data_IF_260243758825
#
_entry.id   IF_260243758825
#
_cell.length_a   1.000
_cell.length_b   1.000
_cell.length_c   1.000
_cell.angle_alpha   90.00
_cell.angle_beta   90.00
_cell.angle_gamma   90.00
#
_symmetry.space_group_name_H-M   'P 1'
#
loop_
_entity.id
_entity.type
_entity.pdbx_description
1 polymer ?
#
# COMPACT_ATOMS: atom_id res chain seq x y z
N UNK A 1 -14.88 34.82 48.10
CA UNK A 1 -13.90 34.85 47.47
C UNK A 1 -14.44 33.98 45.95
N UNK A 2 -14.18 34.75 44.78
CA UNK A 2 -14.55 34.49 43.42
C UNK A 2 -13.57 33.78 42.47
N UNK A 3 -13.90 33.58 41.43
CA UNK A 3 -13.11 33.09 40.24
C UNK A 3 -11.88 31.75 40.42
N UNK A 4 -11.98 31.23 39.31
CA UNK A 4 -12.13 30.91 37.86
C UNK A 4 -12.53 29.72 37.36
N UNK A 5 -13.66 29.67 35.81
CA UNK A 5 -14.50 28.82 35.44
C UNK A 5 -13.25 28.45 34.19
N UNK A 6 -13.01 27.34 34.43
CA UNK A 6 -11.82 26.80 33.08
C UNK A 6 -11.98 27.13 31.67
N UNK A 7 -10.96 27.88 31.47
CA UNK A 7 -10.87 28.22 29.83
C UNK A 7 -11.69 26.64 28.59
N UNK A 8 -12.49 26.48 27.99
CA UNK A 8 -12.68 25.93 27.08
C UNK A 8 -11.58 25.95 25.80
N UNK A 9 -10.77 25.70 25.46
CA UNK A 9 -9.91 26.07 24.44
C UNK A 9 -10.88 25.63 23.30
N UNK A 10 -11.18 26.75 22.46
CA UNK A 10 -11.78 26.63 20.91
C UNK A 10 -11.05 26.33 20.12
N UNK A 11 -11.06 24.90 19.74
CA UNK A 11 -10.86 24.24 18.55
C UNK A 11 -11.06 25.07 17.51
N UNK A 12 -10.18 26.39 17.01
CA UNK A 12 -10.27 26.83 15.35
C UNK A 12 -10.58 25.53 14.46
N UNK A 13 -12.08 26.11 14.05
CA UNK A 13 -12.41 24.65 12.91
C UNK A 13 -12.02 25.38 12.13
N UNK A 14 -11.24 25.10 10.92
CA UNK A 14 -10.52 25.29 9.85
C UNK A 14 -11.82 25.69 8.91
N UNK A 15 -12.31 26.84 8.86
CA UNK A 15 -13.54 27.39 8.21
C UNK A 15 -13.69 26.67 6.37
N UNK A 16 -12.40 26.09 5.68
CA UNK A 16 -12.64 26.11 4.63
C UNK A 16 -12.65 24.19 4.25
N UNK A 17 -12.90 23.44 5.55
CA UNK A 17 -13.06 22.12 5.09
C UNK A 17 -14.32 21.86 3.94
N UNK A 18 -15.12 22.58 4.39
CA UNK A 18 -16.65 22.87 4.13
C UNK A 18 -17.14 23.04 3.41
N UNK A 19 -16.22 23.51 1.92
CA UNK A 19 -17.11 24.02 0.41
C UNK A 19 -16.84 22.98 -0.69
N UNK A 20 -15.85 21.88 -0.14
CA UNK A 20 -15.68 20.96 -0.90
C UNK A 20 -16.57 19.73 -1.05
N UNK A 21 -16.92 19.25 -0.14
CA UNK A 21 -18.00 18.64 0.90
C UNK A 21 -19.20 18.81 0.56
N UNK A 22 -19.97 19.94 -0.40
CA UNK A 22 -20.96 20.18 -0.92
C UNK A 22 -21.37 19.99 -2.36
N UNK A 23 -20.61 19.30 -3.03
CA UNK A 23 -20.66 18.78 -4.70
C UNK A 23 -21.87 17.62 -4.33
N UNK A 24 -22.94 17.30 -5.02
CA UNK A 24 -24.30 16.40 -4.70
C UNK A 24 -23.35 15.18 -5.13
N UNK A 25 -23.34 14.05 -5.01
CA UNK A 25 -22.90 12.56 -5.19
C UNK A 25 -23.16 12.49 -7.20
N UNK A 26 -24.35 13.31 -7.33
CA UNK A 26 -24.56 12.73 -9.27
C UNK A 26 -23.82 13.73 -9.49
N UNK A 27 -23.03 15.01 -9.42
CA UNK A 27 -22.22 15.62 -9.93
C UNK A 27 -20.85 15.03 -9.72
N UNK A 28 -20.24 14.60 -8.67
CA UNK A 28 -19.40 13.62 -8.27
C UNK A 28 -19.17 12.88 -8.66
N UNK A 29 -20.41 11.93 -9.38
CA UNK A 29 -20.11 10.80 -10.37
C UNK A 29 -19.96 11.40 -11.50
N UNK A 30 -20.62 12.28 -12.01
CA UNK A 30 -20.31 13.01 -13.40
C UNK A 30 -19.18 13.25 -13.85
N UNK A 31 -18.42 13.51 -12.85
CA UNK A 31 -16.76 13.78 -12.86
C UNK A 31 -16.00 12.84 -12.98
N UNK A 32 -16.40 11.81 -12.00
CA UNK A 32 -15.44 10.47 -11.80
C UNK A 32 -15.79 10.16 -13.36
N UNK A 33 -16.68 9.55 -13.87
CA UNK A 33 -17.32 8.81 -15.22
C UNK A 33 -16.01 9.82 -16.30
N UNK A 34 -15.77 11.11 -16.02
CA UNK A 34 -14.94 11.83 -17.26
C UNK A 34 -13.26 11.62 -16.80
N UNK A 35 -12.52 11.01 -15.69
CA UNK A 35 -11.39 11.22 -15.51
C UNK A 35 -11.06 9.84 -15.97
N UNK A 36 -9.73 10.26 -16.47
CA UNK A 36 -8.93 9.17 -16.73
C UNK A 36 -9.06 8.43 -15.87
N UNK A 37 -8.09 7.15 -15.65
CA UNK A 37 -8.28 6.09 -14.94
C UNK A 37 -6.93 6.71 -13.63
N UNK A 38 -6.01 7.10 -14.04
CA UNK A 38 -5.04 7.50 -12.43
C UNK A 38 -6.04 8.55 -12.07
N UNK A 39 -6.54 9.79 -12.49
CA UNK A 39 -7.07 10.62 -11.74
C UNK A 39 -8.57 10.36 -11.10
N UNK A 40 -9.26 9.29 -11.90
CA UNK A 40 -10.27 8.75 -11.39
C UNK A 40 -10.02 8.08 -9.61
N UNK A 41 -8.69 7.19 -9.44
CA UNK A 41 -8.15 6.63 -8.50
C UNK A 41 -7.57 7.72 -7.62
N UNK A 42 -7.04 8.30 -7.84
CA UNK A 42 -6.68 9.80 -7.13
C UNK A 42 -8.08 10.28 -6.19
N UNK A 43 -8.85 10.63 -7.14
CA UNK A 43 -9.90 11.16 -6.85
C UNK A 43 -10.84 10.53 -5.49
N UNK A 44 -10.52 9.29 -5.49
CA UNK A 44 -11.24 8.37 -4.51
C UNK A 44 -10.58 8.75 -3.41
N UNK A 45 -9.28 9.67 -3.04
CA UNK A 45 -8.80 9.66 -1.89
C UNK A 45 -8.97 11.17 -1.54
N UNK A 46 -9.74 12.04 -1.72
CA UNK A 46 -9.90 13.64 -1.69
C UNK A 46 -10.98 13.01 -0.27
N UNK A 47 -12.25 12.74 -0.40
CA UNK A 47 -12.85 12.63 0.75
C UNK A 47 -13.70 11.50 0.83
N UNK A 48 -14.50 11.08 1.85
CA UNK A 48 -15.40 10.36 2.13
C UNK A 48 -16.42 10.15 1.01
N UNK A 49 -16.83 10.82 0.68
CA UNK A 49 -18.31 11.32 -0.17
C UNK A 49 -17.36 11.01 -1.83
N UNK A 50 -16.28 11.24 -2.26
CA UNK A 50 -15.50 11.16 -3.31
C UNK A 50 -15.60 9.30 -3.62
N UNK A 51 -15.11 8.55 -2.61
CA UNK A 51 -14.74 7.41 -2.20
C UNK A 51 -16.02 6.56 -2.46
N UNK A 52 -16.99 6.98 -1.99
CA UNK A 52 -18.35 6.69 -1.99
C UNK A 52 -19.09 6.64 -3.50
N UNK A 53 -18.80 7.29 -3.85
CA UNK A 53 -19.51 7.73 -5.41
C UNK A 53 -18.56 7.13 -6.13
N UNK A 54 -17.66 6.47 -5.88
CA UNK A 54 -16.59 5.93 -6.80
C UNK A 54 -16.87 4.87 -6.68
N UNK A 55 -17.19 4.46 -5.76
CA UNK A 55 -17.92 2.44 -5.66
C UNK A 55 -18.96 2.49 -6.79
N UNK A 56 -20.14 3.04 -6.85
CA UNK A 56 -20.77 2.97 -7.61
C UNK A 56 -20.35 3.17 -9.04
N UNK A 57 -19.25 3.59 -9.17
CA UNK A 57 -18.67 3.82 -11.01
C UNK A 57 -18.36 2.32 -10.95
N UNK A 58 -17.23 1.86 -10.16
CA UNK A 58 -16.11 0.29 -10.12
C UNK A 58 -17.30 -0.93 -10.61
N UNK A 59 -18.41 -0.87 -9.75
CA UNK A 59 -19.15 -1.40 -9.86
C UNK A 59 -19.80 -1.86 -11.50
N UNK A 60 -19.98 -1.04 -12.01
CA UNK A 60 -20.25 -0.34 -13.56
C UNK A 60 -18.92 -2.02 -14.77
N UNK A 61 -17.82 -1.26 -14.05
CA UNK A 61 -17.06 -1.99 -14.66
C UNK A 61 -15.71 -2.38 -14.49
N UNK A 62 -15.76 -3.99 -13.74
CA UNK A 62 -15.16 -4.44 -12.90
C UNK A 62 -14.02 -5.07 -13.58
N UNK A 63 -12.66 -4.42 -14.33
CA UNK A 63 -12.24 -4.68 -15.20
C UNK A 63 -10.97 -5.35 -14.48
N UNK A 64 -10.13 -5.86 -14.16
CA UNK A 64 -9.12 -5.60 -13.45
C UNK A 64 -7.40 -5.47 -14.08
N UNK A 65 -7.06 -4.55 -14.17
CA UNK A 65 -5.52 -3.79 -14.56
C UNK A 65 -4.59 -5.02 -13.74
N UNK A 66 -3.68 -4.56 -15.25
CA UNK A 66 -2.49 -4.78 -15.30
C UNK A 66 -1.58 -4.25 -14.27
N UNK A 67 -0.45 -4.78 -13.39
CA UNK A 67 0.63 -4.12 -13.05
C UNK A 67 1.65 -4.54 -13.89
N UNK A 68 2.62 -4.00 -14.45
CA UNK A 68 3.77 -4.78 -14.62
C UNK A 68 5.12 -3.39 -14.54
N UNK A 69 5.92 -4.08 -13.46
CA UNK A 69 7.12 -3.49 -12.98
C UNK A 69 8.65 -3.78 -14.05
N UNK A 70 8.83 -2.50 -14.46
CA UNK A 70 9.96 -2.52 -15.53
C UNK A 70 11.26 -2.72 -14.46
N UNK A 71 12.44 -2.86 -15.36
CA UNK A 71 13.93 -2.76 -15.04
C UNK A 71 14.35 -0.92 -14.86
N UNK A 72 14.07 -0.41 -15.37
CA UNK A 72 13.96 1.41 -15.32
C UNK A 72 13.16 2.06 -14.68
N UNK A 73 13.23 1.58 -13.21
CA UNK A 73 12.64 2.35 -12.64
C UNK A 73 11.06 2.78 -12.84
N UNK A 74 10.30 2.02 -13.38
CA UNK A 74 8.82 2.62 -14.18
C UNK A 74 7.70 1.40 -13.70
N UNK A 75 6.94 2.11 -13.47
CA UNK A 75 5.20 0.76 -13.42
C UNK A 75 4.51 1.19 -14.69
N UNK A 76 4.35 0.34 -15.17
CA UNK A 76 3.35 0.78 -16.10
C UNK A 76 1.62 -0.45 -16.04
N UNK A 77 0.77 0.53 -16.14
CA UNK A 77 -0.76 -0.16 -15.72
C UNK A 77 -1.19 0.02 -17.07
N UNK A 78 -1.76 -1.02 -17.23
CA UNK A 78 -2.07 -1.59 -18.27
C UNK A 78 -3.83 -1.46 -18.12
N UNK A 79 -4.98 -0.66 -18.96
CA UNK A 79 -6.39 -0.84 -19.21
C UNK A 79 -6.88 -2.01 -20.25
N UNK A 80 -6.89 -2.51 -19.83
CA UNK A 80 -7.72 -3.47 -20.60
C UNK A 80 -9.19 -3.02 -21.12
N UNK A 81 -9.36 -1.92 -20.78
CA UNK A 81 -11.15 -1.68 -21.02
C UNK A 81 -11.01 -0.50 -22.35
N UNK A 82 -10.01 0.63 -22.25
CA UNK A 82 -9.46 1.10 -23.34
C UNK A 82 -8.09 1.24 -23.78
N UNK A 83 -7.61 -0.37 -23.72
CA UNK A 83 -6.40 -0.96 -24.12
C UNK A 83 -5.18 0.27 -24.35
N UNK A 84 -4.75 0.65 -22.85
CA UNK A 84 -4.18 1.86 -22.66
C UNK A 84 -3.18 1.81 -21.66
N UNK A 85 -1.89 2.16 -21.75
CA UNK A 85 -1.25 1.80 -20.91
C UNK A 85 -0.47 3.50 -20.50
N UNK A 86 -0.30 3.23 -18.84
CA UNK A 86 -0.22 4.40 -18.38
C UNK A 86 0.87 3.93 -17.58
N UNK A 87 2.33 4.69 -17.64
CA UNK A 87 3.44 4.91 -17.20
C UNK A 87 3.61 5.78 -15.84
N UNK A 88 3.69 5.38 -14.94
CA UNK A 88 4.24 5.74 -13.43
C UNK A 88 5.74 5.71 -13.61
N UNK A 89 6.30 7.46 -13.52
CA UNK A 89 7.74 7.37 -12.94
C UNK A 89 7.58 8.07 -11.81
N UNK A 90 8.63 7.72 -11.15
CA UNK A 90 9.71 8.66 -10.31
C UNK A 90 8.62 8.43 -9.09
N UNK A 91 8.83 7.45 -8.65
CA UNK A 91 8.00 6.68 -7.47
C UNK A 91 8.91 7.01 -6.07
N UNK A 92 10.26 6.76 -6.08
CA UNK A 92 11.49 7.72 -5.44
C UNK A 92 11.76 6.58 -4.25
N UNK A 93 11.22 5.29 -5.04
CA UNK A 93 12.41 4.37 -4.47
C UNK A 93 12.72 3.04 -5.56
N UNK A 94 13.80 2.49 -4.41
CA UNK A 94 14.08 1.18 -5.53
C UNK A 94 13.39 0.30 -6.02
N UNK A 95 12.06 0.58 -7.09
CA UNK A 95 11.82 -0.80 -7.77
C UNK A 95 12.67 -1.64 -7.91
N UNK A 96 13.69 -1.69 -9.10
CA UNK A 96 14.61 -3.02 -10.12
C UNK A 96 14.90 -3.60 -8.75
N UNK A 97 15.59 -2.89 -7.20
CA UNK A 97 15.53 -4.35 -6.60
C UNK A 97 14.48 -4.14 -5.23
N UNK A 98 13.20 -3.82 -5.67
CA UNK A 98 12.15 -4.11 -4.82
C UNK A 98 11.37 -5.35 -5.32
N UNK A 99 10.34 -6.12 -4.42
CA UNK A 99 9.89 -6.96 -4.68
C UNK A 99 8.67 -6.89 -4.84
N UNK A 100 7.09 -6.67 -5.61
CA UNK A 100 6.19 -6.77 -4.65
C UNK A 100 5.99 -8.45 -4.71
N UNK A 101 5.53 -8.44 -3.50
CA UNK A 101 4.36 -9.65 -2.58
C UNK A 101 2.99 -10.16 -2.29
N UNK A 102 2.48 -8.76 -2.88
CA UNK A 102 0.64 -8.74 -2.30
C UNK A 102 0.64 -7.68 -2.61
N UNK A 103 -1.38 -7.81 -3.45
CA UNK A 103 -1.65 -6.58 -3.41
C UNK A 103 -3.06 -6.68 -3.37
N UNK A 104 -3.44 -5.79 -2.58
CA UNK A 104 -4.96 -5.27 -1.94
C UNK A 104 -5.39 -4.24 -2.25
N UNK A 105 -6.23 -4.23 -3.54
CA UNK A 105 -6.95 -2.92 -4.02
C UNK A 105 -5.77 -2.14 -4.38
N UNK A 106 -5.55 -0.77 -3.89
CA UNK A 106 -4.66 0.11 -4.51
C UNK A 106 -3.06 0.15 -3.90
N UNK A 107 -3.05 -1.08 -2.49
CA UNK A 107 -1.68 -1.10 -1.87
C UNK A 107 -1.21 -2.28 -2.30
N UNK A 108 0.02 -2.02 -2.10
CA UNK A 108 0.93 -2.89 -2.84
C UNK A 108 2.32 -3.11 -1.53
N UNK A 109 2.04 -5.00 -1.25
CA UNK A 109 3.21 -5.38 -0.34
C UNK A 109 4.64 -4.98 -1.13
N UNK A 110 5.77 -4.28 -0.38
CA UNK A 110 6.61 -4.62 -0.92
C UNK A 110 7.71 -4.99 -0.13
N UNK A 111 8.99 -5.56 -0.90
CA UNK A 111 9.89 -6.01 0.02
C UNK A 111 11.39 -5.03 -0.68
N UNK A 112 12.05 -4.35 -0.08
CA UNK A 112 13.18 -3.92 -0.78
C UNK A 112 14.68 -4.76 -0.40
N UNK A 113 15.28 -4.14 -0.95
CA UNK A 113 16.82 -5.07 -0.82
C UNK A 113 17.28 -5.00 0.21
N UNK A 114 17.17 -4.18 1.44
CA UNK A 114 17.53 -4.03 2.79
C UNK A 114 16.65 -4.88 3.18
N UNK A 115 15.59 -5.89 3.21
CA UNK A 115 15.04 -6.43 3.29
C UNK A 115 13.73 -5.90 4.63
N UNK A 116 13.98 -4.75 4.44
CA UNK A 116 12.43 -4.24 4.68
C UNK A 116 10.85 -3.98 4.20
N UNK A 117 10.19 -4.04 4.94
CA UNK A 117 8.52 -4.18 4.27
C UNK A 117 8.16 -2.55 4.27
N UNK A 118 7.00 -3.02 3.46
CA UNK A 118 6.69 -1.48 3.18
C UNK A 118 5.20 -1.62 2.24
N UNK A 119 4.06 -0.99 2.64
CA UNK A 119 3.23 -0.91 2.12
C UNK A 119 3.00 0.73 0.65
N UNK A 120 2.65 0.02 0.04
CA UNK A 120 2.93 1.44 -1.42
C UNK A 120 1.69 1.72 -2.04
N UNK A 121 0.85 2.69 -1.93
CA UNK A 121 -0.12 3.01 -2.29
C UNK A 121 -0.01 3.43 -4.11
N UNK A 122 0.07 2.89 -5.56
CA UNK A 122 0.21 3.56 -6.57
C UNK A 122 0.33 4.90 -6.93
N UNK A 123 -1.14 5.23 -6.80
CA UNK A 123 -2.30 6.48 -6.79
C UNK A 123 -1.89 7.68 -6.24
N UNK A 124 -1.94 7.46 -5.03
CA UNK A 124 -1.39 8.29 -4.14
C UNK A 124 0.45 8.18 -3.74
N UNK A 125 0.80 7.47 -4.11
CA UNK A 125 2.20 7.48 -4.17
C UNK A 125 2.73 7.55 -2.44
N UNK A 126 1.83 7.07 -1.66
CA UNK A 126 1.56 6.83 -0.09
C UNK A 126 2.95 6.00 -0.12
N UNK A 127 3.82 5.92 1.36
CA UNK A 127 4.35 5.07 1.83
C UNK A 127 4.58 4.50 3.30
N UNK A 128 3.98 3.39 3.61
CA UNK A 128 3.87 3.46 5.35
C UNK A 128 5.03 2.24 5.40
N UNK A 129 5.95 2.77 5.76
CA UNK A 129 7.06 1.66 6.11
C UNK A 129 6.48 0.50 7.54
N UNK A 130 6.66 -0.82 7.20
CA UNK A 130 6.55 -1.79 8.45
C UNK A 130 7.53 -2.12 9.02
N UNK A 131 7.47 -2.21 10.49
CA UNK A 131 8.23 -2.92 11.15
C UNK A 131 9.10 -3.95 10.67
N UNK A 132 10.08 -4.01 10.96
CA UNK A 132 10.96 -5.47 10.44
C UNK A 132 10.37 -6.20 10.83
N UNK A 133 10.55 -7.79 10.28
CA UNK A 133 10.13 -8.88 10.79
C UNK A 133 10.88 -9.50 12.08
N UNK A 134 11.81 -8.56 12.41
CA UNK A 134 12.97 -9.28 13.83
C UNK A 134 12.21 -8.41 14.92
N UNK A 135 11.39 -7.32 14.51
CA UNK A 135 10.76 -6.65 15.91
C UNK A 135 9.45 -7.13 16.04
N UNK A 136 8.93 -7.89 15.16
CA UNK A 136 7.09 -8.13 15.37
C UNK A 136 6.71 -9.17 16.26
N UNK A 137 7.67 -9.91 16.70
CA UNK A 137 7.45 -11.06 17.83
C UNK A 137 8.07 -11.43 19.16
N UNK A 138 9.36 -10.57 19.21
CA UNK A 138 9.80 -10.42 20.48
C UNK A 138 11.47 -11.92 20.53
N UNK A 139 10.77 -13.10 19.20
CA UNK A 139 11.32 -14.06 18.75
C UNK A 139 12.81 -13.34 18.55
N UNK A 140 14.25 -13.58 18.77
CA UNK A 140 15.52 -13.69 18.22
C UNK A 140 15.29 -14.48 16.39
N UNK A 141 14.35 -13.56 15.78
CA UNK A 141 14.68 -14.45 13.92
C UNK A 141 15.52 -12.97 13.16
N UNK A 142 16.23 -13.74 12.70
CA UNK A 142 17.10 -13.08 11.47
C UNK A 142 16.65 -12.95 10.15
N UNK A 143 16.28 -12.44 9.39
CA UNK A 143 15.68 -12.34 7.86
C UNK A 143 16.61 -12.05 7.26
N UNK A 144 17.56 -12.67 6.58
CA UNK A 144 18.92 -11.92 5.16
C UNK A 144 18.54 -12.08 3.77
N UNK A 145 18.92 -11.29 2.73
CA UNK A 145 18.92 -11.69 1.73
C UNK A 145 20.31 -12.21 1.59
N UNK A 146 20.17 -13.53 0.70
CA UNK A 146 21.51 -14.19 0.65
C UNK A 146 21.71 -14.50 -0.64
N UNK A 147 20.54 -14.09 -1.79
CA UNK A 147 20.77 -14.24 -3.14
C UNK A 147 19.39 -12.80 -4.29
N UNK A 148 19.78 -13.02 -4.88
CA UNK A 148 18.15 -12.06 -5.31
C UNK A 148 17.03 -12.41 -4.94
N UNK A 149 16.85 -13.44 -5.36
CA UNK A 149 15.73 -14.18 -4.94
C UNK A 149 15.18 -15.29 -3.74
N UNK A 150 16.34 -15.42 -3.23
CA UNK A 150 16.95 -16.26 -2.23
C UNK A 150 17.05 -15.38 -0.55
N UNK A 151 16.11 -15.90 0.24
CA UNK A 151 16.43 -15.43 1.70
C UNK A 151 16.70 -16.63 2.52
N UNK A 152 17.32 -16.44 3.79
CA UNK A 152 17.79 -16.92 5.05
C UNK A 152 16.62 -16.45 5.77
N UNK A 153 15.85 -17.53 6.46
CA UNK A 153 15.17 -17.19 7.90
C UNK A 153 16.10 -17.46 9.10
N UNK A 154 16.52 -17.58 9.78
CA UNK A 154 17.05 -18.20 11.16
C UNK A 154 16.37 -17.64 12.42
N UNK A 155 16.15 -18.50 13.12
CA UNK A 155 14.97 -18.58 14.54
C UNK A 155 16.33 -18.96 15.74
N UNK A 156 15.81 -17.98 16.45
CA UNK A 156 16.89 -18.72 17.37
C UNK A 156 15.92 -18.75 18.65
N UNK A 157 16.15 -19.53 19.21
CA UNK A 157 15.60 -20.01 20.76
C UNK A 157 16.19 -20.88 22.18
N UNK A 158 15.94 -20.51 23.14
CA UNK A 158 16.28 -20.62 23.90
C UNK A 158 16.15 -22.45 24.85
N UNK A 159 16.90 -23.16 25.04
CA UNK A 159 16.50 -24.47 25.37
C UNK A 159 16.22 -24.32 27.12
N UNK A 160 14.94 -25.06 27.15
CA UNK A 160 14.79 -24.75 28.88
C UNK A 160 15.52 -25.38 29.71
N UNK A 161 16.64 -26.03 30.12
CA UNK A 161 17.97 -26.46 30.44
C UNK A 161 19.34 -26.51 30.16
N UNK A 162 19.49 -25.94 29.08
CA UNK A 162 20.96 -25.61 29.38
C UNK A 162 21.51 -24.63 28.36
N UNK A 163 22.44 -23.93 28.92
CA UNK A 163 22.70 -22.35 28.15
C UNK A 163 22.98 -22.20 26.27
N UNK A 164 22.61 -23.34 25.77
CA UNK A 164 22.81 -23.64 24.23
C UNK A 164 21.80 -22.63 23.80
N UNK A 165 22.14 -21.90 22.66
CA UNK A 165 21.04 -21.45 21.98
C UNK A 165 20.52 -22.29 20.30
N UNK A 166 19.54 -22.69 20.27
CA UNK A 166 19.41 -23.72 19.03
C UNK A 166 19.01 -22.60 18.09
N UNK A 167 19.46 -23.03 16.38
CA UNK A 167 19.19 -22.30 15.93
C UNK A 167 18.82 -22.78 14.61
N UNK A 168 17.82 -22.50 13.83
CA UNK A 168 17.15 -23.70 12.66
C UNK A 168 17.30 -22.31 11.44
N UNK A 169 17.62 -22.81 10.57
CA UNK A 169 17.90 -22.01 9.28
C UNK A 169 17.16 -22.30 7.96
N UNK A 170 16.09 -21.98 7.38
CA UNK A 170 15.35 -22.56 6.38
C UNK A 170 15.83 -21.28 5.18
N UNK A 171 15.85 -21.39 3.96
CA UNK A 171 15.85 -21.22 3.02
C UNK A 171 14.42 -20.98 2.75
N UNK A 172 14.13 -19.60 2.54
CA UNK A 172 12.99 -18.59 1.49
C UNK A 172 13.39 -18.79 0.27
N UNK A 173 12.66 -18.95 -0.74
CA UNK A 173 12.39 -18.19 -2.47
C UNK A 173 11.51 -17.77 -2.41
N UNK A 174 11.54 -15.98 -2.60
CA UNK A 174 10.54 -14.97 -2.91
C UNK A 174 11.04 -14.64 -4.51
N UNK A 175 10.01 -14.71 -5.62
CA UNK A 175 9.93 -14.89 -6.84
C UNK A 175 9.09 -13.26 -7.32
N UNK A 176 8.82 -13.12 -7.86
CA UNK A 176 8.05 -12.51 -8.39
C UNK A 176 6.50 -12.46 -8.00
N UNK A 177 5.93 -11.32 -7.48
CA UNK A 177 4.86 -11.54 -7.33
C UNK A 177 4.23 -12.12 -8.10
N UNK A 178 2.96 -13.07 -7.86
CA UNK A 178 1.76 -14.09 -8.72
C UNK A 178 0.59 -13.26 -8.75
N UNK A 179 -0.55 -12.87 -9.29
CA UNK A 179 -1.47 -11.93 -9.45
C UNK A 179 -2.36 -13.01 -8.63
N UNK A 180 -2.92 -12.97 -7.46
CA UNK A 180 -3.87 -13.82 -6.64
C UNK A 180 -5.29 -12.95 -7.14
N UNK A 181 -5.93 -13.57 -7.87
CA UNK A 181 -7.58 -13.66 -8.13
C UNK A 181 -8.07 -14.34 -6.71
N UNK A 182 -9.01 -13.39 -6.32
CA UNK A 182 -9.64 -14.45 -4.99
C UNK A 182 -11.13 -14.99 -5.89
N UNK A 183 -11.23 -16.18 -5.82
CA UNK A 183 -11.88 -17.12 -6.61
C UNK A 183 -12.90 -16.83 -6.05
N UNK A 184 -13.58 -16.17 -4.72
CA UNK A 184 -14.72 -16.05 -3.96
C UNK A 184 -15.18 -14.94 -4.02
N UNK A 185 -15.78 -14.40 -5.92
CA UNK A 185 -17.13 -13.95 -5.98
C UNK A 185 -18.52 -13.97 -5.57
#
# INVERSE_FOLDING_TARGET
MAMEPKKKTKLISSDNDSKWSMLSPDLIRSILERLNFIDFHRARYISLNWYSSSELCIIQNPTPWTIRFSNDNHVSLFDPLHAKTYVITDLGFDLPRSRCLDTSGSWLLMLDHRTDFYLLNLFTRERICLPTLEAIDGWQMKFERVGESDFLKTFTYREGYTSYSSRISTKIRIEKAVLWVDERS
#
